data_IF_332713452865
#
_entry.id   IF_332713452865
#
_cell.length_a   1.000
_cell.length_b   1.000
_cell.length_c   1.000
_cell.angle_alpha   90.00
_cell.angle_beta   90.00
_cell.angle_gamma   90.00
#
_symmetry.space_group_name_H-M   'P 1'
#
loop_
_entity.id
_entity.type
_entity.pdbx_description
1 polymer ?
#
# COMPACT_ATOMS: atom_id res chain seq x y z
N UNK A 1 -36.85 -12.44 -14.87
CA UNK A 1 -37.01 -12.59 -13.31
C UNK A 1 -35.76 -11.85 -13.21
N UNK A 2 -35.89 -10.73 -12.52
CA UNK A 2 -34.81 -9.25 -12.04
C UNK A 2 -35.86 -8.96 -11.16
N UNK A 3 -35.41 -9.37 -9.34
CA UNK A 3 -35.70 -9.02 -7.98
C UNK A 3 -34.46 -8.55 -7.81
N UNK A 4 -34.11 -7.33 -6.88
CA UNK A 4 -35.24 -7.63 -5.72
C UNK A 4 -34.63 -5.38 -5.67
N UNK A 5 -35.21 -4.51 -5.48
CA UNK A 5 -34.56 -3.70 -5.09
C UNK A 5 -34.44 -3.84 -3.73
N UNK A 6 -33.44 -3.04 -3.08
CA UNK A 6 -32.90 -2.50 -1.73
C UNK A 6 -31.73 -1.11 -1.55
N UNK A 7 -32.50 -0.40 -0.85
CA UNK A 7 -32.12 0.78 -0.34
C UNK A 7 -31.48 1.78 -1.30
N UNK A 8 -32.47 3.10 -1.60
CA UNK A 8 -31.71 4.01 -2.15
C UNK A 8 -30.74 4.54 -0.64
N UNK A 9 -30.15 4.73 -1.27
CA UNK A 9 -28.58 5.61 -0.51
C UNK A 9 -29.20 7.05 -1.19
N UNK A 10 -29.64 7.35 -0.21
CA UNK A 10 -30.14 9.36 -0.16
C UNK A 10 -29.09 9.76 -0.23
N UNK A 11 -28.72 10.64 -1.24
CA UNK A 11 -27.83 11.57 -1.26
C UNK A 11 -28.69 12.46 0.10
N UNK A 12 -27.86 12.75 0.84
CA UNK A 12 -28.53 13.90 1.76
C UNK A 12 -29.17 15.12 1.09
N UNK A 13 -30.03 15.65 0.91
CA UNK A 13 -30.69 16.74 0.34
C UNK A 13 -30.42 17.91 1.19
N UNK A 14 -29.89 18.04 2.06
CA UNK A 14 -29.56 18.66 3.15
C UNK A 14 -28.37 18.75 3.83
N UNK A 15 -27.57 18.10 3.50
CA UNK A 15 -26.32 17.77 4.51
C UNK A 15 -25.09 18.83 3.52
N UNK A 16 -24.29 19.39 3.90
CA UNK A 16 -23.10 20.27 3.49
C UNK A 16 -21.64 19.87 4.33
N UNK A 17 -20.99 20.05 3.56
CA UNK A 17 -19.58 19.72 4.27
C UNK A 17 -18.78 21.19 3.74
N UNK A 18 -18.50 22.05 5.47
CA UNK A 18 -17.45 22.80 5.09
C UNK A 18 -16.35 23.33 6.29
N UNK A 19 -15.02 23.32 5.18
CA UNK A 19 -13.76 23.50 6.47
C UNK A 19 -13.67 24.82 6.01
N UNK A 20 -12.88 25.68 6.69
CA UNK A 20 -12.13 26.93 7.42
C UNK A 20 -10.79 26.67 7.96
N UNK A 21 -10.24 27.75 7.54
CA UNK A 21 -8.51 28.06 7.91
C UNK A 21 -8.86 28.81 9.04
N UNK A 22 -8.38 28.42 10.21
CA UNK A 22 -8.09 29.46 11.45
C UNK A 22 -6.66 29.55 11.43
N UNK A 23 -6.29 31.15 10.81
CA UNK A 23 -5.42 31.57 10.86
C UNK A 23 -4.44 31.77 12.05
N UNK A 24 -5.62 31.87 12.89
CA UNK A 24 -4.83 32.41 14.41
C UNK A 24 -4.39 31.12 15.23
N UNK A 25 -5.15 30.04 15.43
CA UNK A 25 -4.43 28.45 15.83
C UNK A 25 -3.92 27.49 15.04
N UNK A 26 -3.60 28.08 12.97
CA UNK A 26 -2.86 27.45 12.55
C UNK A 26 -3.75 26.25 11.86
N UNK A 27 -5.12 26.02 12.84
CA UNK A 27 -5.76 24.32 12.02
C UNK A 27 -7.05 24.98 11.27
N UNK A 28 -7.37 23.75 10.47
CA UNK A 28 -8.46 23.32 9.65
C UNK A 28 -9.66 22.90 10.52
N UNK A 29 -10.62 23.93 10.52
CA UNK A 29 -11.91 23.46 11.15
C UNK A 29 -12.71 22.45 10.40
N UNK A 30 -13.22 21.70 10.24
CA UNK A 30 -13.75 20.83 9.19
C UNK A 30 -15.48 20.60 9.77
N UNK A 31 -16.12 20.76 9.00
CA UNK A 31 -17.67 20.54 9.91
C UNK A 31 -18.67 20.16 8.91
N UNK A 32 -19.90 19.22 9.34
CA UNK A 32 -20.64 19.10 8.48
C UNK A 32 -21.80 19.44 9.16
N UNK A 33 -22.75 19.77 8.71
CA UNK A 33 -23.87 20.46 9.26
C UNK A 33 -25.24 19.99 8.43
N UNK A 34 -26.32 19.78 8.82
CA UNK A 34 -27.65 19.46 8.34
C UNK A 34 -28.41 20.30 8.86
N UNK A 35 -29.28 20.73 8.01
CA UNK A 35 -30.40 21.95 7.93
C UNK A 35 -31.55 21.23 8.03
N UNK A 36 -32.25 21.90 9.56
CA UNK A 36 -33.30 21.06 10.64
C UNK A 36 -34.55 22.09 10.06
N UNK A 37 -34.95 22.03 8.75
CA UNK A 37 -36.33 23.06 8.63
C UNK A 37 -37.41 22.17 8.79
N UNK A 38 -38.04 22.29 10.05
CA UNK A 38 -39.36 21.69 10.29
C UNK A 38 -39.92 23.11 11.07
N UNK A 39 -40.45 23.61 10.20
CA UNK A 39 -41.65 24.18 11.22
C UNK A 39 -43.00 23.39 11.53
N UNK A 40 -43.23 23.62 12.70
CA UNK A 40 -44.47 22.80 13.68
C UNK A 40 -45.47 22.37 12.60
N UNK A 41 -45.67 22.49 11.23
CA UNK A 41 -46.61 21.95 10.26
C UNK A 41 -46.24 21.11 9.58
N UNK A 42 -44.67 20.33 9.53
CA UNK A 42 -44.12 19.95 8.05
C UNK A 42 -43.91 20.35 6.93
N UNK A 43 -44.00 21.53 6.80
CA UNK A 43 -43.98 22.42 5.69
C UNK A 43 -42.69 22.49 5.13
N UNK A 44 -41.66 21.81 3.81
CA UNK A 44 -40.72 21.93 3.97
C UNK A 44 -40.20 23.31 3.22
N UNK A 45 -40.89 24.52 3.04
CA UNK A 45 -40.73 26.04 2.19
C UNK A 45 -39.89 26.53 2.69
N UNK A 46 -38.44 26.54 2.06
CA UNK A 46 -37.88 28.27 2.46
C UNK A 46 -38.63 29.36 1.96
N UNK A 47 -38.98 30.19 2.92
CA UNK A 47 -39.35 31.55 2.92
C UNK A 47 -39.02 32.30 3.08
N UNK A 48 -38.16 33.06 2.45
CA UNK A 48 -36.61 34.21 2.53
C UNK A 48 -36.85 34.85 3.29
N UNK A 49 -36.03 34.60 4.39
CA UNK A 49 -35.33 35.64 5.58
C UNK A 49 -35.56 34.33 6.82
N UNK A 50 -35.51 33.42 7.05
CA UNK A 50 -35.70 33.03 8.21
C UNK A 50 -34.02 31.84 8.20
N UNK A 51 -34.01 32.38 9.55
CA UNK A 51 -32.48 31.65 10.80
C UNK A 51 -32.88 30.00 10.88
N UNK A 52 -32.54 29.46 10.13
CA UNK A 52 -32.39 28.11 10.51
C UNK A 52 -31.65 27.23 11.56
N UNK A 53 -32.45 26.41 12.15
CA UNK A 53 -31.43 25.61 13.28
C UNK A 53 -30.92 24.84 12.25
N UNK A 54 -29.08 24.66 12.22
CA UNK A 54 -28.40 23.80 12.10
C UNK A 54 -27.67 22.96 12.92
N UNK A 55 -27.98 21.69 13.01
CA UNK A 55 -26.82 20.58 13.66
C UNK A 55 -26.01 20.06 12.86
N UNK A 56 -25.27 19.19 13.76
CA UNK A 56 -24.05 18.88 13.06
C UNK A 56 -24.31 16.67 12.83
N UNK A 57 -23.81 16.90 11.57
CA UNK A 57 -24.18 15.88 11.39
C UNK A 57 -22.88 14.68 10.98
N UNK A 58 -22.76 13.08 10.97
CA UNK A 58 -21.94 12.67 10.60
C UNK A 58 -21.21 12.76 9.58
N UNK A 59 -19.69 12.98 9.83
CA UNK A 59 -18.78 13.02 8.25
C UNK A 59 -17.71 11.71 8.78
N UNK A 60 -16.94 11.49 7.78
CA UNK A 60 -15.95 10.48 7.50
C UNK A 60 -15.08 11.40 6.78
N UNK A 61 -13.74 10.72 7.16
CA UNK A 61 -12.27 11.26 6.80
C UNK A 61 -11.68 10.14 6.05
N UNK A 62 -11.40 10.07 5.13
CA UNK A 62 -10.32 9.25 4.86
C UNK A 62 -8.66 9.97 3.93
N UNK A 63 -7.72 9.72 4.51
CA UNK A 63 -6.40 9.59 4.24
C UNK A 63 -6.03 9.27 3.44
N UNK A 64 -5.71 9.96 2.04
CA UNK A 64 -5.40 9.08 1.02
C UNK A 64 -3.68 9.27 0.96
N UNK A 65 -3.18 8.67 0.86
CA UNK A 65 -1.65 8.53 1.10
C UNK A 65 -1.63 8.18 -0.64
N UNK A 66 -0.63 9.90 -1.32
CA UNK A 66 -0.58 9.92 -2.37
C UNK A 66 0.56 8.84 -3.24
N UNK A 67 1.41 8.57 -2.23
CA UNK A 67 2.74 8.46 -2.36
C UNK A 67 2.62 6.62 -2.83
N UNK A 68 1.10 6.00 -2.19
CA UNK A 68 0.71 5.07 -2.16
C UNK A 68 -0.85 4.87 -2.38
N UNK A 69 -1.54 5.25 -3.26
CA UNK A 69 -2.89 5.18 -3.82
C UNK A 69 -3.31 3.66 -3.41
N UNK A 70 -4.27 3.23 -2.55
CA UNK A 70 -4.79 2.09 -1.95
C UNK A 70 -5.70 2.47 -3.55
N UNK A 71 -5.33 0.93 -4.45
CA UNK A 71 -6.09 0.72 -5.00
C UNK A 71 -8.08 0.06 -5.00
N UNK A 72 -8.70 0.79 -5.13
CA UNK A 72 -9.92 0.45 -4.78
C UNK A 72 -10.49 -1.11 -5.08
N UNK A 73 -11.11 -2.17 -4.59
CA UNK A 73 -11.56 -3.67 -4.21
C UNK A 73 -12.15 -3.20 -5.51
N UNK A 74 -11.61 -4.24 -6.57
CA UNK A 74 -11.84 -4.40 -8.07
C UNK A 74 -11.51 -3.65 -9.21
N UNK A 75 -10.61 -3.04 -8.81
CA UNK A 75 -9.88 -2.89 -10.38
C UNK A 75 -8.14 -3.17 -10.10
N UNK A 76 -8.04 -4.84 -9.90
CA UNK A 76 -6.79 -5.10 -10.65
C UNK A 76 -5.52 -4.61 -10.40
N UNK A 77 -5.17 -3.87 -9.48
CA UNK A 77 -3.66 -3.28 -8.93
C UNK A 77 -3.69 -4.06 -7.52
N UNK A 78 -3.07 -5.58 -7.84
CA UNK A 78 -3.05 -5.90 -6.56
C UNK A 78 -1.61 -4.77 -5.60
N UNK A 79 -1.52 -5.31 -3.82
CA UNK A 79 -0.17 -4.41 -3.63
C UNK A 79 0.93 -5.23 -4.48
N UNK A 80 1.88 -4.20 -4.93
CA UNK A 80 2.52 -4.79 -5.92
C UNK A 80 4.18 -6.24 -4.95
N UNK A 81 3.69 -6.76 -5.78
CA UNK A 81 4.33 -8.23 -5.53
C UNK A 81 3.41 -8.82 -4.95
N UNK A 82 2.01 -8.55 -4.92
CA UNK A 82 0.79 -9.95 -4.60
C UNK A 82 0.41 -10.49 -5.71
N UNK A 83 0.60 -11.74 -5.89
CA UNK A 83 0.73 -12.30 -7.12
C UNK A 83 -0.19 -13.25 -7.47
N UNK A 84 -0.35 -13.64 -6.00
CA UNK A 84 -1.48 -14.58 -5.79
C UNK A 84 -3.18 -13.93 -5.22
N UNK A 85 -3.10 -12.94 -5.51
CA UNK A 85 -4.46 -11.58 -4.86
C UNK A 85 -4.80 -12.02 -3.74
N UNK A 86 -4.53 -12.61 -3.13
CA UNK A 86 -4.94 -12.73 -1.50
C UNK A 86 -4.84 -11.95 -0.25
N UNK A 87 -4.24 -10.37 -0.68
CA UNK A 87 -3.88 -9.06 -0.24
C UNK A 87 -2.45 -8.95 0.54
N UNK A 88 -1.76 -10.10 1.05
CA UNK A 88 -0.17 -10.15 1.63
C UNK A 88 0.57 -10.57 0.75
N UNK A 89 1.75 -10.01 1.11
CA UNK A 89 3.08 -10.18 0.93
C UNK A 89 3.30 -11.43 1.45
N UNK A 90 3.63 -12.76 0.62
CA UNK A 90 4.09 -13.99 1.45
C UNK A 90 4.93 -15.20 0.83
N UNK A 91 5.18 -15.95 1.76
CA UNK A 91 6.31 -17.04 0.37
C UNK A 91 5.75 -17.68 -0.52
N UNK A 92 4.31 -17.95 -0.84
CA UNK A 92 4.01 -18.02 -1.97
C UNK A 92 4.01 -16.85 -2.76
N UNK A 93 4.30 -16.20 -2.63
CA UNK A 93 4.39 -14.55 -3.94
C UNK A 93 5.59 -14.73 -4.65
N UNK A 94 6.94 -14.65 -3.64
CA UNK A 94 8.35 -15.73 -3.61
C UNK A 94 8.21 -16.80 -4.59
N UNK A 95 7.43 -17.41 -4.18
CA UNK A 95 7.66 -19.11 -5.00
C UNK A 95 6.92 -18.21 -6.15
N UNK A 96 5.75 -18.18 -7.10
CA UNK A 96 5.44 -17.51 -7.95
C UNK A 96 6.30 -16.80 -8.98
N UNK A 97 7.23 -15.88 -7.90
CA UNK A 97 8.15 -14.92 -8.83
C UNK A 97 9.13 -15.67 -9.09
N UNK A 98 9.86 -16.61 -8.41
CA UNK A 98 11.09 -17.20 -8.62
C UNK A 98 10.62 -18.27 -9.95
N UNK A 99 9.16 -19.21 -9.58
CA UNK A 99 8.83 -20.03 -10.72
C UNK A 99 8.75 -19.47 -12.27
N UNK A 100 8.32 -17.77 -12.44
CA UNK A 100 8.16 -16.81 -13.54
C UNK A 100 9.43 -16.82 -13.89
N UNK A 101 10.69 -16.21 -12.70
CA UNK A 101 12.35 -16.06 -13.46
C UNK A 101 12.51 -17.42 -13.71
N UNK A 102 12.19 -18.54 -13.68
CA UNK A 102 12.92 -19.73 -14.33
C UNK A 102 12.24 -19.96 -15.30
N UNK A 103 10.99 -19.10 -15.73
CA UNK A 103 10.19 -20.07 -17.13
C UNK A 103 10.04 -19.06 -17.55
N UNK A 104 10.68 -17.91 -17.47
CA UNK A 104 11.18 -16.30 -18.10
C UNK A 104 9.28 -16.06 -18.77
N UNK A 105 8.50 -15.94 -17.98
CA UNK A 105 6.97 -15.88 -18.40
C UNK A 105 6.56 -14.90 -17.99
N UNK A 106 5.62 -14.07 -18.23
CA UNK A 106 4.49 -12.88 -17.91
C UNK A 106 5.71 -12.08 -17.19
N UNK A 107 6.50 -11.50 -18.06
CA UNK A 107 7.84 -10.07 -17.47
C UNK A 107 6.58 -9.13 -17.11
N UNK A 108 5.67 -8.54 -17.97
CA UNK A 108 5.05 -7.81 -17.78
C UNK A 108 4.20 -7.12 -16.47
N UNK A 109 4.16 -8.58 -15.26
CA UNK A 109 3.54 -8.67 -14.33
C UNK A 109 4.45 -8.83 -13.08
N UNK A 110 5.85 -9.82 -13.36
CA UNK A 110 6.53 -9.69 -12.47
C UNK A 110 7.98 -9.36 -12.37
N UNK A 111 8.04 -8.29 -13.25
CA UNK A 111 9.00 -6.80 -13.42
C UNK A 111 8.54 -5.78 -12.66
N UNK A 112 9.38 -6.34 -12.03
CA UNK A 112 9.02 -4.82 -10.32
C UNK A 112 10.01 -4.20 -10.86
N UNK A 113 11.21 -3.81 -11.06
CA UNK A 113 11.98 -3.04 -11.19
C UNK A 113 11.99 -2.22 -12.45
N UNK A 114 10.62 -2.52 -13.72
CA UNK A 114 10.75 -2.15 -14.76
C UNK A 114 11.70 -2.17 -16.27
N UNK A 115 12.73 -2.71 -15.96
CA UNK A 115 13.60 -2.81 -16.81
C UNK A 115 13.76 -4.28 -17.81
N UNK A 116 12.37 -4.40 -17.71
CA UNK A 116 11.98 -5.48 -19.21
C UNK A 116 12.63 -7.02 -19.05
N UNK A 117 13.09 -7.00 -18.20
CA UNK A 117 14.16 -8.76 -17.56
C UNK A 117 13.83 -8.95 -16.73
N UNK A 118 13.28 -10.53 -16.70
CA UNK A 118 12.98 -10.96 -15.31
C UNK A 118 14.08 -11.49 -14.70
N UNK A 119 14.45 -11.29 -13.90
CA UNK A 119 15.78 -11.39 -13.63
C UNK A 119 16.35 -11.53 -12.19
N UNK A 120 16.85 -12.06 -11.04
CA UNK A 120 17.18 -11.75 -9.48
C UNK A 120 16.77 -10.40 -8.87
N UNK A 121 17.32 -9.71 -9.90
CA UNK A 121 16.86 -7.90 -9.58
C UNK A 121 15.48 -7.98 -9.14
N UNK A 122 14.80 -8.62 -9.92
CA UNK A 122 12.95 -8.39 -9.42
C UNK A 122 12.82 -8.94 -8.03
N UNK A 123 13.24 -10.34 -7.91
CA UNK A 123 13.48 -10.79 -6.22
C UNK A 123 13.68 -10.01 -5.40
N UNK A 124 14.49 -9.23 -5.71
CA UNK A 124 15.33 -8.04 -4.40
C UNK A 124 14.74 -7.25 -4.56
N UNK A 125 13.79 -6.42 -6.02
CA UNK A 125 12.90 -5.61 -5.42
C UNK A 125 11.49 -6.17 -4.24
N UNK A 126 11.19 -7.56 -4.71
CA UNK A 126 9.93 -8.05 -3.93
C UNK A 126 10.44 -8.10 -2.37
N UNK A 127 11.77 -8.63 -2.28
CA UNK A 127 11.96 -8.92 -0.96
C UNK A 127 12.53 -7.75 0.59
N UNK A 128 13.38 -6.52 -0.57
CA UNK A 128 14.21 -5.94 0.22
C UNK A 128 13.13 -4.71 -0.18
N UNK A 129 12.56 -4.06 -0.72
CA UNK A 129 11.15 -3.26 -1.26
C UNK A 129 10.28 -3.31 -0.67
N UNK A 130 9.19 -4.12 -1.41
CA UNK A 130 8.23 -4.31 -1.12
C UNK A 130 7.86 -5.08 0.16
N UNK A 131 8.40 -6.36 0.45
CA UNK A 131 8.70 -7.02 1.97
C UNK A 131 9.16 -6.58 2.95
N UNK A 132 9.97 -5.56 3.05
CA UNK A 132 11.32 -4.75 3.44
C UNK A 132 11.81 -5.88 4.51
N UNK A 133 12.16 -6.75 4.11
CA UNK A 133 13.04 -8.28 4.94
C UNK A 133 14.49 -7.81 4.09
N UNK A 134 14.67 -9.17 4.39
CA UNK A 134 16.32 -9.96 4.06
C UNK A 134 15.89 -11.26 3.25
N UNK A 135 16.90 -11.04 2.60
CA UNK A 135 17.24 -12.38 1.65
C UNK A 135 18.00 -13.62 2.93
N UNK A 136 17.02 -14.77 3.17
CA UNK A 136 16.98 -15.22 4.17
C UNK A 136 16.53 -15.40 5.25
N UNK A 137 15.19 -14.53 5.31
CA UNK A 137 14.08 -14.18 6.56
C UNK A 137 12.96 -15.00 5.84
N UNK A 138 13.11 -16.35 6.34
CA UNK A 138 12.43 -17.99 5.57
C UNK A 138 10.71 -17.32 6.38
N UNK A 139 10.70 -17.01 7.97
CA UNK A 139 9.68 -16.46 8.30
C UNK A 139 8.78 -15.71 8.46
N UNK A 140 9.64 -14.69 7.23
CA UNK A 140 8.98 -13.10 6.96
C UNK A 140 8.85 -12.21 8.01
N UNK A 141 9.00 -12.32 9.30
CA UNK A 141 8.86 -11.39 10.32
C UNK A 141 9.68 -10.06 10.38
N UNK A 142 10.34 -10.05 9.29
CA UNK A 142 11.28 -8.91 8.84
C UNK A 142 12.72 -9.18 9.45
N UNK A 143 13.13 -9.76 9.95
CA UNK A 143 14.82 -10.68 10.49
C UNK A 143 15.31 -11.36 9.49
N UNK A 144 16.65 -11.16 9.73
CA UNK A 144 17.08 -12.33 9.06
C UNK A 144 17.89 -12.99 10.33
N UNK A 145 18.03 -13.84 11.38
CA UNK A 145 18.68 -14.46 12.35
C UNK A 145 17.91 -16.13 12.44
N UNK A 146 19.03 -16.90 13.77
CA UNK A 146 19.34 -18.19 14.04
C UNK A 146 17.51 -18.92 13.89
N UNK A 147 16.77 -18.03 14.25
CA UNK A 147 15.19 -18.48 14.51
C UNK A 147 15.08 -18.84 13.12
N UNK A 148 15.44 -18.43 11.88
CA UNK A 148 15.45 -18.72 10.02
C UNK A 148 16.18 -19.84 10.23
N UNK A 149 17.29 -19.72 10.64
CA UNK A 149 17.61 -21.12 9.91
C UNK A 149 17.16 -22.77 10.93
N UNK A 150 16.75 -22.40 12.07
CA UNK A 150 15.88 -23.29 12.37
C UNK A 150 14.35 -23.63 12.11
N UNK A 151 13.77 -22.73 11.26
CA UNK A 151 12.14 -22.92 10.69
C UNK A 151 12.82 -23.73 9.46
N UNK A 152 13.85 -23.21 8.48
CA UNK A 152 13.81 -24.16 7.49
C UNK A 152 14.70 -25.35 8.18
N UNK A 153 15.68 -25.80 8.40
CA UNK A 153 16.16 -27.24 9.33
C UNK A 153 14.93 -28.18 9.56
N UNK A 154 13.86 -27.82 10.04
CA UNK A 154 13.11 -28.43 10.65
C UNK A 154 12.58 -28.96 9.42
N UNK A 155 12.41 -28.12 8.22
CA UNK A 155 11.89 -28.95 7.40
C UNK A 155 12.48 -30.35 6.68
N UNK A 156 13.88 -30.43 6.35
CA UNK A 156 14.63 -31.14 6.22
C UNK A 156 14.89 -31.12 4.93
N UNK A 157 14.31 -29.78 4.42
CA UNK A 157 15.20 -30.07 2.64
C UNK A 157 16.32 -29.69 2.55
N UNK A 158 17.30 -30.05 3.57
CA UNK A 158 18.84 -29.29 3.32
C UNK A 158 19.66 -30.36 2.80
N UNK A 159 20.32 -30.33 1.27
CA UNK A 159 20.90 -31.13 0.75
C UNK A 159 20.58 -32.59 0.66
N UNK A 160 19.12 -32.66 0.69
CA UNK A 160 18.58 -33.82 0.69
C UNK A 160 18.22 -35.20 -0.35
N UNK A 161 18.77 -34.25 -1.83
CA UNK A 161 18.74 -34.83 -3.14
C UNK A 161 17.40 -35.15 -3.59
N UNK A 162 15.97 -34.16 -2.96
CA UNK A 162 15.15 -34.69 -3.51
C UNK A 162 15.23 -33.99 -4.34
N UNK A 163 14.75 -33.45 -5.91
CA UNK A 163 15.05 -32.08 -6.96
C UNK A 163 13.73 -31.44 -6.68
N UNK A 164 13.77 -30.38 -6.65
CA UNK A 164 12.78 -29.37 -6.56
C UNK A 164 11.35 -29.46 -5.73
N UNK A 165 11.83 -29.35 -4.70
CA UNK A 165 11.06 -30.00 -3.38
C UNK A 165 10.93 -28.67 -2.63
N UNK A 166 11.78 -27.14 -2.92
CA UNK A 166 12.59 -26.13 -1.97
C UNK A 166 11.57 -25.11 -2.60
N UNK A 167 11.69 -24.34 -1.04
CA UNK A 167 10.11 -23.11 -1.35
C UNK A 167 11.09 -22.02 -0.48
N UNK A 168 10.56 -20.62 -0.29
CA UNK A 168 11.16 -19.75 0.10
C UNK A 168 11.10 -19.94 1.33
N UNK A 169 10.06 -20.37 1.92
CA UNK A 169 9.59 -20.58 3.40
C UNK A 169 10.42 -22.20 3.87
N UNK A 170 11.21 -22.73 2.74
CA UNK A 170 11.81 -24.54 3.22
C UNK A 170 13.13 -23.94 3.22
N UNK A 171 14.06 -22.92 2.25
CA UNK A 171 15.27 -22.20 2.23
C UNK A 171 15.55 -22.21 0.89
N UNK A 172 14.97 -22.35 -0.13
CA UNK A 172 15.32 -21.77 -1.31
C UNK A 172 15.38 -19.87 -1.74
N UNK A 173 16.40 -19.75 -1.45
CA UNK A 173 16.63 -18.10 -1.13
C UNK A 173 16.82 -17.65 -2.44
N UNK A 174 17.97 -18.48 -3.26
CA UNK A 174 18.11 -18.27 -4.49
C UNK A 174 16.96 -18.31 -5.72
N UNK A 175 16.26 -18.95 -5.52
CA UNK A 175 15.68 -19.26 -6.90
C UNK A 175 15.43 -20.73 -7.59
N UNK A 176 16.60 -21.90 -7.19
CA UNK A 176 16.68 -22.76 -8.15
C UNK A 176 15.73 -23.64 -7.58
N UNK A 177 14.93 -23.96 -6.79
CA UNK A 177 14.09 -24.74 -6.16
C UNK A 177 14.92 -25.89 -5.37
N UNK A 178 15.95 -26.05 -4.68
CA UNK A 178 17.08 -26.57 -3.88
C UNK A 178 17.03 -25.55 -3.06
N UNK A 179 17.36 -26.36 -1.47
CA UNK A 179 17.84 -26.08 -0.38
C UNK A 179 19.17 -26.71 -0.23
N UNK A 180 20.20 -25.77 -0.33
CA UNK A 180 21.92 -26.21 0.01
C UNK A 180 23.04 -24.97 -0.05
N UNK A 181 23.86 -25.51 -0.27
CA UNK A 181 24.97 -24.57 0.62
C UNK A 181 25.22 -23.11 -0.14
N UNK A 182 24.46 -23.04 -2.03
CA UNK A 182 24.20 -22.05 -2.39
C UNK A 182 23.32 -20.77 -2.14
N UNK A 183 22.43 -21.09 -1.78
CA UNK A 183 21.61 -20.21 -0.68
C UNK A 183 21.87 -19.89 0.31
N UNK A 184 22.89 -19.76 1.10
CA UNK A 184 23.52 -19.89 2.34
C UNK A 184 24.57 -18.43 1.73
N UNK A 185 25.31 -19.04 0.69
CA UNK A 185 26.21 -17.84 -0.14
C UNK A 185 25.38 -16.84 -0.40
N UNK A 186 24.32 -17.13 -1.26
CA UNK A 186 23.42 -15.98 -1.46
C UNK A 186 22.71 -14.98 -0.43
N UNK A 187 22.32 -15.39 1.02
CA UNK A 187 21.88 -14.71 1.73
C UNK A 187 23.07 -13.98 2.48
N UNK A 188 24.08 -14.88 2.59
CA UNK A 188 24.89 -14.37 3.40
C UNK A 188 26.13 -12.92 2.99
N UNK A 189 26.07 -13.23 1.14
CA UNK A 189 26.48 -11.94 0.60
C UNK A 189 25.29 -10.79 0.25
N UNK A 190 24.56 -11.09 1.24
CA UNK A 190 23.49 -10.03 1.14
C UNK A 190 23.84 -8.92 2.44
N UNK A 191 24.79 -9.73 4.12
CA UNK A 191 25.04 -8.96 4.71
C UNK A 191 23.78 -8.79 5.64
N UNK A 192 22.61 -9.65 5.44
CA UNK A 192 21.32 -9.23 6.26
C UNK A 192 21.12 -9.89 7.43
N UNK A 193 22.15 -10.93 7.68
CA UNK A 193 22.43 -12.12 9.21
C UNK A 193 22.64 -10.56 10.50
N UNK A 194 21.79 -11.19 11.32
CA UNK A 194 21.98 -10.39 12.61
C UNK A 194 21.79 -8.80 12.66
N UNK A 195 21.52 -8.49 11.41
CA UNK A 195 21.15 -7.09 11.26
C UNK A 195 20.03 -6.16 11.91
N UNK A 196 19.52 -7.24 12.15
CA UNK A 196 18.13 -6.28 12.82
C UNK A 196 17.29 -6.78 12.16
N UNK A 197 15.86 -6.03 11.99
CA UNK A 197 14.92 -5.04 11.57
C UNK A 197 14.98 -4.18 10.46
N UNK A 198 14.52 -4.24 9.36
CA UNK A 198 15.27 -3.10 8.77
C UNK A 198 14.13 -1.72 9.10
N UNK A 199 14.74 -0.85 8.89
CA UNK A 199 13.97 0.90 9.36
C UNK A 199 12.85 0.96 8.38
N UNK A 200 11.42 1.05 8.57
CA UNK A 200 10.12 1.72 8.26
C UNK A 200 10.82 2.76 6.64
N UNK A 201 10.22 2.37 5.45
CA UNK A 201 10.87 3.52 4.62
C UNK A 201 9.79 4.09 4.99
N UNK A 202 10.69 5.27 5.54
CA UNK A 202 10.35 6.54 5.99
C UNK A 202 9.53 7.68 4.45
N UNK A 203 8.55 7.62 4.55
CA UNK A 203 7.81 8.42 2.89
C UNK A 203 8.46 9.75 2.96
N UNK A 204 9.83 9.77 1.88
CA UNK A 204 10.59 10.58 1.83
C UNK A 204 9.80 11.99 1.47
N UNK A 205 10.07 13.33 2.66
CA UNK A 205 9.26 14.55 2.73
C UNK A 205 9.33 15.02 1.12
N UNK A 206 8.58 14.74 0.19
CA UNK A 206 8.88 15.81 -1.19
C UNK A 206 9.20 17.13 -1.19
N UNK A 207 10.53 17.59 -1.12
CA UNK A 207 11.38 18.93 -1.11
C UNK A 207 10.85 19.68 -2.34
N UNK A 208 10.28 19.53 -3.50
CA UNK A 208 10.06 20.17 -4.97
C UNK A 208 8.99 20.78 -5.11
N UNK A 209 7.68 20.15 -4.16
CA UNK A 209 6.17 20.70 -4.68
C UNK A 209 5.84 21.78 -3.77
N UNK A 210 6.47 21.92 -2.60
CA UNK A 210 6.47 23.51 -1.96
C UNK A 210 6.92 24.15 -2.71
N UNK A 211 8.75 24.32 -2.92
CA UNK A 211 8.79 25.10 -3.69
C UNK A 211 8.49 25.47 -5.02
N UNK A 212 7.20 24.21 -5.64
CA UNK A 212 7.35 24.93 -6.90
C UNK A 212 5.78 25.92 -6.62
N UNK A 213 4.75 25.72 -5.51
CA UNK A 213 3.75 26.30 -4.90
C UNK A 213 4.37 27.38 -4.72
N UNK A 214 5.27 27.51 -3.91
CA UNK A 214 5.80 29.14 -3.76
C UNK A 214 6.18 30.04 -4.85
N UNK A 215 6.86 29.58 -5.78
CA UNK A 215 7.44 30.19 -7.24
C UNK A 215 6.10 30.44 -7.94
N UNK A 216 5.11 29.42 -8.00
CA UNK A 216 4.17 29.82 -8.86
C UNK A 216 3.16 30.68 -8.51
N UNK A 217 2.92 31.05 -6.95
CA UNK A 217 2.20 32.20 -6.31
C UNK A 217 2.80 33.40 -6.34
N UNK A 218 4.38 33.42 -6.14
CA UNK A 218 5.00 34.36 -6.60
C UNK A 218 5.05 35.38 -7.84
N UNK A 219 4.82 34.10 -8.89
CA UNK A 219 5.01 34.61 -10.00
C UNK A 219 3.41 34.98 -10.37
N UNK A 220 2.17 34.71 -9.48
CA UNK A 220 1.33 35.51 -10.25
C UNK A 220 0.49 36.25 -9.09
N UNK A 221 1.19 36.69 -8.37
CA UNK A 221 1.59 37.91 -7.63
C UNK A 221 2.04 39.07 -8.26
N UNK A 222 3.29 38.52 -8.70
CA UNK A 222 3.87 39.95 -9.58
C UNK A 222 3.05 40.28 -11.16
N UNK A 223 2.23 39.27 -11.72
CA UNK A 223 1.84 39.26 -12.85
C UNK A 223 0.02 40.55 -12.16
N UNK A 224 -0.01 40.38 -10.94
CA UNK A 224 -1.13 41.22 -10.87
C UNK A 224 -1.01 42.86 -10.32
N UNK A 225 0.52 43.09 -10.39
CA UNK A 225 1.26 44.47 -9.88
C UNK A 225 1.61 45.43 -11.07
N UNK A 226 1.38 44.34 -12.15
CA UNK A 226 1.61 45.25 -13.45
C UNK A 226 0.15 45.58 -14.46
#
# INVERSE_FOLDING_TARGET
VAGFQDEAKTIPSRSFLSYEYDSASGSFVVQARQLTAIDDFNNSANVFGDVLSLTDTDFYFAFVDFAHPFSPPGTGGGEPGDFDQDGSLTAVDIDLLNAAIRQNTNVDIYDLNNDQALTEADRLVWVEELANTYVGDSNLDGVFDSSDFVFVFQKGEYEDGVANNSTWATGDWNGDTEFDSSDFVAAFQRGGYEAGARAAVAAVPEPSTAVMAALAMLLVGARRRS
#
